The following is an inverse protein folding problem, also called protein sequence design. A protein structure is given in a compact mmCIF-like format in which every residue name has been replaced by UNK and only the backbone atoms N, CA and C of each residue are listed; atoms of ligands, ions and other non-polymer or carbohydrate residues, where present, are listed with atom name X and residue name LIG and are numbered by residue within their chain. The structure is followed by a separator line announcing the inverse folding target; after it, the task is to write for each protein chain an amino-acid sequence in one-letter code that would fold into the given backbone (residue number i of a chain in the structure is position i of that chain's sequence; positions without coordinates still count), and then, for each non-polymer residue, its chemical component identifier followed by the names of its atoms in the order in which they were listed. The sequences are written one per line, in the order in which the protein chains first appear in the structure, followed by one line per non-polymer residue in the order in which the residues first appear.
data_IF_783160145529
#
_entry.id   IF_783160145529
#
_cell.length_a   1.000
_cell.length_b   1.000
_cell.length_c   1.000
_cell.angle_alpha   90.00
_cell.angle_beta   90.00
_cell.angle_gamma   90.00
#
_symmetry.space_group_name_H-M   'P 1'
#
loop_
_entity.id
_entity.type
_entity.pdbx_description
1 polymer ?
#
# COMPACT_ATOMS: atom_id res chain seq x y z
N UNK A 1 -4.58 -6.53 -12.19
CA UNK A 1 -5.78 -7.31 -12.55
C UNK A 1 -6.23 -8.16 -11.35
N UNK A 2 -7.31 -8.81 -11.30
CA UNK A 2 -7.90 -9.63 -10.52
C UNK A 2 -8.32 -10.82 -11.46
N UNK A 3 -8.21 -12.26 -11.63
CA UNK A 3 -9.18 -12.79 -12.72
C UNK A 3 -8.84 -14.40 -11.37
N UNK A 4 -10.24 -14.82 -11.89
CA UNK A 4 -10.76 -15.97 -11.21
C UNK A 4 -10.85 -16.70 -12.15
N UNK A 5 -10.67 -18.09 -12.08
CA UNK A 5 -10.68 -19.22 -12.89
C UNK A 5 -11.83 -20.19 -12.26
N UNK A 6 -13.03 -20.81 -12.34
CA UNK A 6 -13.74 -21.69 -11.74
C UNK A 6 -14.82 -20.83 -11.15
N UNK A 7 -15.66 -21.43 -10.73
CA UNK A 7 -17.30 -20.62 -9.96
C UNK A 7 -16.50 -20.16 -8.42
N UNK A 8 -15.91 -19.56 -8.62
CA UNK A 8 -15.13 -18.91 -7.01
C UNK A 8 -15.78 -17.55 -6.75
N UNK A 9 -16.41 -17.31 -6.13
CA UNK A 9 -17.72 -15.97 -6.02
C UNK A 9 -16.45 -15.39 -5.08
N UNK A 10 -15.24 -14.11 -5.59
CA UNK A 10 -14.32 -13.28 -5.38
C UNK A 10 -14.90 -11.97 -5.24
N UNK A 11 -15.22 -11.37 -4.29
CA UNK A 11 -15.84 -9.71 -5.39
C UNK A 11 -14.43 -9.20 -5.17
N UNK A 12 -13.82 -9.07 -5.83
CA UNK A 12 -12.17 -8.38 -6.24
C UNK A 12 -12.27 -7.17 -7.01
N UNK A 13 -12.80 -6.28 -6.76
CA UNK A 13 -13.04 -4.77 -7.80
C UNK A 13 -13.25 -4.96 -8.66
N UNK A 14 -14.85 -5.75 -8.40
CA UNK A 14 -15.95 -5.64 -9.40
C UNK A 14 -15.72 -6.16 -10.74
N UNK A 15 -15.33 -7.44 -10.96
CA UNK A 15 -14.84 -8.18 -12.22
C UNK A 15 -15.69 -9.08 -12.24
N UNK A 16 -16.55 -8.95 -13.44
CA UNK A 16 -16.86 -9.73 -13.94
C UNK A 16 -15.99 -10.79 -14.77
N UNK A 17 -15.73 -12.40 -14.27
CA UNK A 17 -15.20 -13.51 -14.71
C UNK A 17 -14.92 -13.27 -16.58
N UNK A 18 -13.96 -12.33 -16.76
CA UNK A 18 -13.56 -12.53 -18.26
C UNK A 18 -11.94 -12.06 -18.43
N UNK A 19 -11.24 -13.12 -19.04
CA UNK A 19 -9.79 -12.80 -19.10
C UNK A 19 -9.51 -11.43 -19.41
N UNK A 20 -8.69 -10.57 -18.44
CA UNK A 20 -8.25 -9.29 -18.62
C UNK A 20 -7.34 -9.02 -19.89
N UNK A 21 -6.81 -7.92 -20.39
CA UNK A 21 -6.23 -7.97 -21.42
C UNK A 21 -5.23 -7.14 -21.43
N UNK A 22 -4.70 -6.90 -19.80
CA UNK A 22 -3.23 -7.07 -18.95
C UNK A 22 -2.80 -7.79 -17.96
N UNK A 23 -2.05 -6.92 -17.23
CA UNK A 23 -1.23 -7.62 -16.17
C UNK A 23 -1.88 -7.63 -15.16
N UNK A 24 -2.11 -9.22 -14.23
CA UNK A 24 -3.20 -9.35 -13.85
C UNK A 24 -2.61 -10.59 -12.62
N UNK A 25 -3.40 -11.25 -11.43
CA UNK A 25 -3.25 -12.23 -10.48
C UNK A 25 -4.68 -13.05 -10.59
N UNK A 26 -4.56 -13.84 -11.06
CA UNK A 26 -5.23 -15.24 -10.69
C UNK A 26 -5.49 -15.83 -9.68
N UNK A 27 -6.84 -16.13 -9.48
CA UNK A 27 -7.45 -17.42 -8.13
C UNK A 27 -8.01 -18.35 -9.09
N UNK A 28 -7.44 -19.54 -8.69
CA UNK A 28 -7.83 -20.78 -8.79
C UNK A 28 -7.72 -21.65 -8.14
N UNK A 29 -9.09 -22.56 -7.90
CA UNK A 29 -9.37 -23.88 -7.54
C UNK A 29 -8.16 -24.80 -7.35
N UNK A 30 -7.64 -25.15 -6.12
CA UNK A 30 -6.55 -26.68 -6.44
C UNK A 30 -7.05 -27.59 -7.45
N UNK A 31 -8.50 -27.83 -7.58
CA UNK A 31 -8.97 -28.66 -8.37
C UNK A 31 -8.74 -28.46 -10.09
N UNK A 32 -8.32 -27.12 -10.62
CA UNK A 32 -8.42 -26.42 -11.67
C UNK A 32 -7.36 -26.19 -12.06
N UNK A 33 -6.23 -26.13 -11.16
CA UNK A 33 -5.20 -26.09 -11.00
C UNK A 33 -4.10 -25.85 -12.61
N UNK A 34 -4.12 -26.94 -13.23
CA UNK A 34 -4.04 -27.32 -14.04
C UNK A 34 -4.25 -26.83 -15.53
N UNK A 35 -5.57 -26.33 -15.10
CA UNK A 35 -6.02 -25.04 -16.56
C UNK A 35 -5.01 -24.00 -16.05
N UNK A 36 -5.18 -23.66 -14.78
CA UNK A 36 -4.90 -22.05 -14.35
C UNK A 36 -2.60 -22.71 -14.55
N UNK A 37 -2.29 -23.05 -14.88
CA UNK A 37 -0.94 -23.51 -15.22
C UNK A 37 -0.87 -23.11 -16.90
N UNK A 38 -1.83 -23.79 -17.76
CA UNK A 38 -1.86 -23.25 -19.11
C UNK A 38 -1.77 -21.93 -19.08
N UNK A 39 -3.06 -21.31 -18.42
CA UNK A 39 -3.38 -19.88 -18.52
C UNK A 39 -1.93 -19.06 -18.19
N UNK A 40 -1.67 -19.61 -17.09
CA UNK A 40 -0.43 -18.73 -16.64
C UNK A 40 1.07 -18.70 -17.44
N UNK A 41 1.14 -20.19 -18.52
CA UNK A 41 1.99 -20.39 -19.21
C UNK A 41 2.05 -19.51 -20.64
N UNK A 42 1.27 -19.17 -21.01
CA UNK A 42 0.41 -19.06 -21.95
C UNK A 42 0.58 -16.77 -21.77
N UNK A 43 -0.03 -16.47 -20.43
CA UNK A 43 0.03 -15.46 -20.15
C UNK A 43 1.46 -14.88 -18.85
N UNK A 44 2.22 -14.18 -19.69
CA UNK A 44 3.39 -13.41 -19.30
C UNK A 44 3.08 -12.49 -18.06
N UNK A 45 2.56 -11.98 -18.48
CA UNK A 45 1.43 -10.39 -17.51
C UNK A 45 0.77 -11.13 -16.61
N UNK A 46 0.49 -12.22 -15.98
CA UNK A 46 0.01 -12.78 -14.62
C UNK A 46 0.74 -12.98 -13.71
N UNK A 47 1.11 -11.93 -12.65
CA UNK A 47 2.18 -12.07 -11.53
C UNK A 47 2.53 -12.54 -10.62
N UNK A 48 0.69 -13.19 -10.16
CA UNK A 48 0.72 -14.01 -9.23
C UNK A 48 -0.39 -14.76 -9.27
N UNK A 49 -0.72 -16.26 -8.50
CA UNK A 49 -1.50 -16.94 -8.50
C UNK A 49 -1.91 -17.05 -7.21
N UNK A 50 -3.44 -17.13 -6.72
CA UNK A 50 -3.52 -17.68 -5.25
C UNK A 50 -4.21 -19.11 -5.83
N UNK A 51 -4.23 -20.07 -5.26
CA UNK A 51 -4.22 -21.26 -5.01
C UNK A 51 -5.69 -22.11 -4.01
N UNK A 52 -6.84 -22.00 -4.23
CA UNK A 52 -7.76 -22.20 -3.05
C UNK A 52 -8.12 -23.78 -2.58
N UNK A 53 -7.75 -24.11 -2.08
CA UNK A 53 -8.33 -26.05 -1.66
C UNK A 53 -7.09 -26.41 -2.52
N UNK A 54 -6.26 -26.92 -2.53
CA UNK A 54 -5.31 -27.09 -2.46
C UNK A 54 -5.27 -28.86 -3.60
N UNK A 55 -4.81 -29.19 -4.76
CA UNK A 55 -4.95 -30.25 -5.43
C UNK A 55 -4.05 -31.76 -4.27
N UNK A 56 -4.91 -32.76 -4.72
CA UNK A 56 -4.32 -33.70 -4.38
C UNK A 56 -3.23 -34.40 -4.40
N UNK A 57 -2.65 -34.03 -5.92
CA UNK A 57 -1.33 -34.24 -6.19
C UNK A 57 -0.56 -32.61 -6.10
N UNK A 58 0.24 -32.52 -6.63
CA UNK A 58 1.02 -30.90 -6.65
C UNK A 58 1.59 -31.10 -8.25
N UNK A 59 1.19 -30.82 -9.01
CA UNK A 59 1.48 -30.74 -10.98
C UNK A 59 2.95 -29.94 -10.82
N UNK A 60 3.48 -29.99 -11.97
CA UNK A 60 4.54 -29.14 -12.50
C UNK A 60 4.03 -27.49 -12.14
N UNK A 61 4.85 -27.31 -11.44
CA UNK A 61 5.12 -25.74 -11.36
C UNK A 61 5.75 -24.90 -11.76
N UNK A 62 6.70 -25.49 -13.10
CA UNK A 62 7.77 -24.75 -13.80
C UNK A 62 7.03 -23.00 -14.33
N UNK A 63 5.49 -23.97 -14.96
CA UNK A 63 5.23 -22.17 -15.53
C UNK A 63 4.96 -20.97 -13.80
N UNK A 64 4.99 -21.31 -13.26
CA UNK A 64 5.01 -20.05 -11.82
C UNK A 64 6.48 -19.38 -11.79
N UNK A 65 7.50 -19.85 -11.73
CA UNK A 65 8.88 -19.76 -11.96
C UNK A 65 9.17 -18.24 -12.01
N UNK A 66 9.72 -17.72 -11.10
CA UNK A 66 9.21 -15.72 -11.05
C UNK A 66 7.79 -15.07 -11.21
N UNK A 67 7.04 -16.09 -10.50
CA UNK A 67 5.71 -15.50 -9.73
C UNK A 67 5.55 -15.84 -8.87
N UNK A 68 4.52 -15.02 -8.15
CA UNK A 68 4.10 -14.70 -6.63
C UNK A 68 2.93 -16.16 -6.48
N UNK A 69 2.80 -16.82 -5.60
CA UNK A 69 1.85 -17.84 -5.16
C UNK A 69 1.66 -18.11 -3.94
N UNK A 70 0.07 -18.15 -3.81
CA UNK A 70 -0.28 -17.64 -2.63
C UNK A 70 -1.54 -19.26 -2.39
N UNK A 71 -0.86 -20.05 -1.27
CA UNK A 71 -1.58 -21.20 -1.13
C UNK A 71 -2.75 -21.31 -0.06
N UNK A 72 -3.95 -21.36 0.07
CA UNK A 72 -4.92 -21.71 0.68
C UNK A 72 -5.56 -22.84 1.24
N UNK A 73 -5.58 -23.42 2.19
CA UNK A 73 -6.36 -24.59 2.92
C UNK A 73 -6.16 -24.43 4.12
N UNK A 74 -7.01 -25.07 4.72
CA UNK A 74 -7.26 -25.08 5.85
C UNK A 74 -6.39 -26.54 6.73
N UNK A 75 -5.67 -27.31 5.74
CA UNK A 75 -4.91 -28.16 6.04
C UNK A 75 -3.19 -27.83 6.08
N UNK A 76 -2.49 -27.75 7.46
CA UNK A 76 -0.84 -27.52 7.34
C UNK A 76 -0.35 -28.48 7.01
N UNK A 77 -0.54 -29.41 6.92
CA UNK A 77 0.50 -30.64 6.02
C UNK A 77 0.17 -30.45 4.37
N UNK A 78 -0.68 -30.20 4.03
CA UNK A 78 -0.71 -30.10 2.48
C UNK A 78 -0.46 -28.83 2.47
N UNK A 79 -0.58 -27.45 3.28
CA UNK A 79 0.00 -26.31 2.59
C UNK A 79 1.82 -26.55 2.17
N UNK A 80 2.22 -27.03 3.27
CA UNK A 80 3.71 -27.48 4.22
C UNK A 80 3.92 -28.28 2.87
N UNK A 81 3.52 -28.97 2.44
CA UNK A 81 4.10 -30.09 1.03
C UNK A 81 3.71 -29.54 -0.07
N UNK A 82 2.91 -28.59 -0.25
CA UNK A 82 2.69 -28.00 -1.32
C UNK A 82 3.87 -27.02 -1.50
N UNK A 83 3.97 -25.98 -0.76
CA UNK A 83 4.95 -24.99 -0.42
C UNK A 83 6.51 -25.39 -0.66
N UNK A 84 6.61 -26.78 -0.17
CA UNK A 84 8.12 -27.43 0.05
C UNK A 84 8.54 -27.49 -1.41
N UNK A 85 7.68 -27.98 -2.45
CA UNK A 85 8.02 -28.39 -3.91
C UNK A 85 7.66 -26.94 -4.49
N UNK A 86 7.31 -25.74 -4.27
CA UNK A 86 6.70 -24.87 -4.95
C UNK A 86 8.52 -24.01 -4.55
N UNK A 87 8.76 -24.15 -3.62
CA UNK A 87 10.21 -23.38 -2.89
C UNK A 87 11.56 -24.33 -3.30
N UNK A 88 11.36 -25.37 -3.59
CA UNK A 88 12.56 -26.10 -4.29
C UNK A 88 12.52 -25.62 -5.70
N UNK A 89 11.70 -25.47 -6.39
CA UNK A 89 11.26 -24.78 -7.62
C UNK A 89 11.75 -23.42 -7.99
N UNK A 90 12.08 -22.81 -6.63
CA UNK A 90 12.42 -20.89 -7.05
C UNK A 90 11.35 -20.46 -6.77
N UNK A 91 10.17 -20.72 -6.54
CA UNK A 91 8.72 -19.88 -6.58
C UNK A 91 8.41 -19.19 -5.02
N UNK A 92 8.39 -17.97 -5.07
CA UNK A 92 8.14 -17.32 -4.08
C UNK A 92 6.56 -17.48 -3.45
N UNK A 93 6.84 -17.90 -2.10
CA UNK A 93 4.96 -18.71 -1.63
C UNK A 93 5.31 -18.00 -0.21
N UNK A 94 3.37 -17.73 -0.53
CA UNK A 94 2.79 -16.67 0.82
C UNK A 94 1.43 -17.85 0.96
N UNK A 95 1.43 -18.24 2.41
CA UNK A 95 -0.20 -19.32 2.86
C UNK A 95 -0.93 -18.40 3.95
N UNK A 96 -2.44 -18.64 3.34
CA UNK A 96 -3.46 -18.59 4.16
C UNK A 96 -3.84 -19.78 4.84
N UNK A 97 -3.77 -20.01 6.21
CA UNK A 97 -4.33 -21.26 6.83
C UNK A 97 -5.75 -21.28 7.06
N UNK A 98 -6.42 -21.18 6.33
CA UNK A 98 -8.18 -21.36 6.11
C UNK A 98 -8.64 -22.47 5.23
N UNK A 99 -9.79 -22.83 5.49
CA UNK A 99 -10.77 -23.31 4.67
C UNK A 99 -11.74 -22.07 4.08
N UNK A 100 -11.86 -21.29 4.74
CA UNK A 100 -12.62 -19.83 4.26
C UNK A 100 -11.62 -19.13 4.54
N UNK A 101 -10.72 -18.74 3.61
CA UNK A 101 -10.05 -17.13 4.28
C UNK A 101 -11.13 -15.76 3.93
N UNK A 102 -11.02 -15.21 5.41
CA UNK A 102 -11.56 -14.07 4.71
C UNK A 102 -11.74 -13.54 3.57
N UNK A 103 -12.53 -12.12 3.17
CA UNK A 103 -12.12 -11.86 1.55
C UNK A 103 -11.06 -10.78 1.85
N UNK A 104 -11.01 -10.39 2.98
CA UNK A 104 -10.21 -8.81 2.91
C UNK A 104 -8.66 -9.48 3.06
N UNK A 105 -8.32 -10.60 3.90
CA UNK A 105 -6.78 -11.59 3.99
C UNK A 105 -6.63 -11.71 2.51
N UNK A 106 -7.44 -12.01 1.74
CA UNK A 106 -6.72 -13.24 0.25
C UNK A 106 -6.58 -11.38 -0.49
N UNK A 107 -7.79 -10.55 -0.46
CA UNK A 107 -7.43 -9.43 -0.98
C UNK A 107 -6.77 -8.62 -1.08
N UNK A 108 -6.08 -8.45 0.22
CA UNK A 108 -4.86 -8.20 0.96
C UNK A 108 -3.58 -8.64 0.04
N UNK A 109 -3.48 -10.17 0.33
CA UNK A 109 -2.62 -10.91 -0.42
C UNK A 109 -2.44 -10.27 -1.92
N UNK A 110 -3.65 -10.72 -2.86
CA UNK A 110 -3.77 -10.30 -4.16
C UNK A 110 -3.19 -8.67 -4.45
N UNK A 111 -3.94 -8.01 -3.70
CA UNK A 111 -3.72 -6.49 -4.28
C UNK A 111 -2.88 -6.15 -3.00
N UNK A 112 -1.81 -5.99 -2.80
CA UNK A 112 -0.71 -5.38 -1.91
C UNK A 112 -0.55 -4.22 -1.94
N UNK A 113 -0.21 -3.02 -1.43
CA UNK A 113 -0.51 -1.56 -1.11
C UNK A 113 0.90 -1.11 -0.78
N UNK A 114 1.73 -0.40 -1.17
CA UNK A 114 2.57 -0.07 -0.81
C UNK A 114 2.63 1.53 -0.19
N UNK A 115 3.27 2.01 1.05
CA UNK A 115 2.92 3.36 1.46
C UNK A 115 4.44 4.01 1.34
N UNK A 116 3.94 5.33 0.54
CA UNK A 116 4.79 6.47 0.21
C UNK A 116 4.50 7.35 1.18
N UNK A 117 5.41 7.73 2.25
CA UNK A 117 5.78 8.70 2.76
C UNK A 117 6.72 9.72 2.37
N UNK A 118 5.62 11.27 1.93
CA UNK A 118 6.69 12.58 1.31
C UNK A 118 6.59 12.84 2.77
N UNK A 119 8.27 13.06 2.39
CA UNK A 119 8.84 13.65 3.88
C UNK A 119 10.24 14.66 3.10
N UNK A 120 10.31 14.98 2.15
CA UNK A 120 11.15 15.93 1.24
C UNK A 120 10.51 17.34 0.95
N UNK A 121 10.16 17.48 1.78
CA UNK A 121 9.15 19.52 1.32
C UNK A 121 10.23 19.83 2.79
N UNK A 122 10.28 21.06 2.24
CA UNK A 122 11.47 22.30 2.71
C UNK A 122 10.26 22.96 4.01
N UNK A 123 11.10 23.13 5.20
CA UNK A 123 10.56 23.28 6.43
C UNK A 123 10.55 25.02 6.25
N UNK A 124 10.09 26.36 5.50
CA UNK A 124 10.08 27.10 5.44
C UNK A 124 9.32 27.93 6.03
N UNK A 125 8.53 27.56 6.88
CA UNK A 125 7.33 28.57 7.74
C UNK A 125 7.82 28.37 9.07
N UNK A 126 8.34 27.87 9.81
CA UNK A 126 8.90 27.12 10.98
C UNK A 126 10.94 27.93 11.60
N UNK A 127 10.87 28.32 11.80
CA UNK A 127 12.19 28.92 12.41
C UNK A 127 13.27 27.89 12.97
N UNK A 128 14.43 27.40 12.91
CA UNK A 128 15.59 26.45 13.70
C UNK A 128 15.41 25.26 13.98
N UNK A 129 14.05 24.33 13.35
CA UNK A 129 13.98 23.00 12.64
C UNK A 129 13.06 22.30 11.99
N UNK A 130 14.35 21.54 11.49
CA UNK A 130 12.92 20.53 10.29
C UNK A 130 11.48 20.16 10.66
N UNK A 131 10.88 20.34 10.54
CA UNK A 131 9.19 20.47 11.19
C UNK A 131 9.04 19.11 11.53
N UNK A 132 9.29 17.99 10.43
CA UNK A 132 9.06 16.65 10.60
C UNK A 132 9.61 15.98 11.58
N UNK A 133 10.47 16.67 12.34
CA UNK A 133 11.00 15.87 13.48
C UNK A 133 11.00 16.71 14.68
N UNK A 134 9.85 17.38 14.83
CA UNK A 134 8.96 18.12 16.26
C UNK A 134 8.52 17.17 17.10
N UNK A 135 8.95 16.59 18.30
CA UNK A 135 8.47 15.68 19.21
C UNK A 135 7.02 16.13 19.48
N UNK A 136 6.10 14.80 18.75
CA UNK A 136 4.62 14.51 19.18
C UNK A 136 4.90 13.05 20.40
N UNK A 137 4.13 13.26 21.50
CA UNK A 137 4.65 11.97 22.45
C UNK A 137 6.12 11.40 22.31
N UNK A 138 7.48 12.21 22.60
CA UNK A 138 8.24 11.67 22.36
C UNK A 138 8.30 10.47 20.88
N UNK A 139 8.11 10.81 20.16
CA UNK A 139 8.13 10.57 19.14
C UNK A 139 8.21 11.39 17.99
N UNK A 140 9.49 11.30 16.96
CA UNK A 140 9.32 12.30 15.76
C UNK A 140 8.20 12.09 14.79
N UNK A 141 7.84 13.08 14.79
CA UNK A 141 6.17 13.63 13.55
C UNK A 141 6.43 12.76 12.59
N UNK A 142 7.65 12.92 11.86
CA UNK A 142 7.62 11.70 10.59
C UNK A 142 7.50 10.43 10.37
N UNK A 143 7.80 10.07 12.01
CA UNK A 143 7.68 8.54 12.44
C UNK A 143 6.24 8.20 12.85
N UNK A 144 5.65 8.63 13.14
CA UNK A 144 3.55 8.61 13.11
C UNK A 144 3.05 8.17 12.16
N UNK A 145 3.58 9.07 11.19
CA UNK A 145 2.95 8.37 9.64
C UNK A 145 3.63 7.34 9.17
N UNK A 146 5.30 7.21 9.54
CA UNK A 146 5.55 5.92 8.80
C UNK A 146 4.74 4.88 9.28
N UNK A 147 4.70 4.86 11.30
CA UNK A 147 4.03 3.66 11.87
C UNK A 147 3.26 3.53 10.96
N UNK A 148 1.95 4.57 10.90
CA UNK A 148 0.55 4.72 10.61
C UNK A 148 0.13 3.52 9.36
N UNK A 149 1.45 3.85 8.28
CA UNK A 149 1.38 3.32 6.91
C UNK A 149 1.70 2.23 7.20
N UNK A 150 2.53 1.52 8.16
CA UNK A 150 3.21 0.21 8.09
C UNK A 150 1.70 -0.79 8.95
N UNK A 151 1.66 -0.05 9.79
CA UNK A 151 0.89 -0.77 11.27
C UNK A 151 -0.68 -0.56 10.63
N UNK A 152 -0.91 0.46 9.90
CA UNK A 152 -2.21 -0.06 8.50
C UNK A 152 -1.91 -1.06 8.18
N UNK A 153 -1.42 -1.41 7.38
CA UNK A 153 -1.22 -2.67 6.34
C UNK A 153 -0.87 -2.55 5.09
N UNK A 154 0.08 -2.02 5.20
CA UNK A 154 0.84 -1.03 3.63
C UNK A 154 2.03 -2.53 3.87
N UNK A 155 2.09 -2.82 2.73
CA UNK A 155 3.05 -4.62 2.49
C UNK A 155 4.44 -3.73 2.30
N UNK A 156 4.79 -2.41 1.87
CA UNK A 156 5.68 -1.92 1.68
C UNK A 156 5.64 -0.81 2.02
N UNK A 157 6.80 -0.10 2.89
CA UNK A 157 6.90 1.55 3.12
C UNK A 157 8.18 1.99 3.06
N UNK A 158 7.89 2.97 2.09
CA UNK A 158 9.04 4.05 1.93
C UNK A 158 8.80 5.59 2.16
N UNK A 159 10.03 5.72 3.10
CA UNK A 159 10.56 7.13 3.54
C UNK A 159 11.09 7.94 2.63
N UNK A 160 10.40 8.54 1.64
CA UNK A 160 10.97 9.90 0.91
C UNK A 160 11.53 10.88 1.61
N UNK A 161 12.78 11.19 1.54
CA UNK A 161 13.33 12.36 2.22
C UNK A 161 14.31 13.34 1.39
N UNK A 162 14.91 14.19 1.74
CA UNK A 162 16.14 15.29 1.21
C UNK A 162 16.72 15.19 2.21
N UNK A 163 16.74 15.61 3.41
CA UNK A 163 17.71 16.15 5.01
C UNK A 163 17.69 14.69 5.80
N UNK A 164 19.21 14.79 5.74
CA UNK A 164 19.96 12.96 6.46
C UNK A 164 19.42 13.81 7.97
N UNK A 165 18.59 14.61 8.69
CA UNK A 165 18.07 14.56 10.03
C UNK A 165 17.08 13.45 9.80
N UNK A 166 16.03 13.68 8.91
CA UNK A 166 15.11 12.89 8.42
C UNK A 166 14.97 11.84 8.53
N UNK A 167 16.16 10.96 8.10
CA UNK A 167 17.46 9.52 7.75
C UNK A 167 16.78 9.35 8.98
N UNK A 168 18.30 9.94 9.66
CA UNK A 168 18.42 9.45 11.34
C UNK A 168 16.81 9.42 12.38
N UNK A 169 15.81 10.24 12.31
CA UNK A 169 14.57 10.02 12.91
C UNK A 169 14.12 8.91 12.24
N UNK A 170 14.09 8.49 11.39
CA UNK A 170 13.64 7.19 11.24
C UNK A 170 14.53 6.00 11.42
N UNK A 171 15.53 6.16 11.97
CA UNK A 171 16.39 5.72 12.70
C UNK A 171 16.57 3.59 11.66
N UNK A 172 16.71 3.77 10.72
CA UNK A 172 16.50 2.07 9.98
C UNK A 172 15.35 1.31 9.78
N UNK A 173 14.31 2.15 10.51
CA UNK A 173 12.48 1.16 10.82
C UNK A 173 12.14 1.19 9.24
N UNK A 174 12.80 2.13 8.41
CA UNK A 174 11.77 2.21 7.28
C UNK A 174 12.58 2.02 6.49
N UNK A 175 12.20 1.87 4.81
CA UNK A 175 12.39 1.66 3.27
C UNK A 175 12.94 3.38 2.99
N UNK A 176 14.09 3.70 2.77
CA UNK A 176 14.47 5.01 2.82
C UNK A 176 14.90 5.36 1.05
N UNK A 177 14.32 6.31 0.57
CA UNK A 177 14.59 6.76 -0.27
C UNK A 177 14.71 8.06 -0.72
N UNK A 178 16.56 8.65 -0.95
CA UNK A 178 16.72 9.99 -1.33
C UNK A 178 16.13 10.46 -2.35
N UNK A 179 15.73 11.68 -2.06
CA UNK A 179 15.22 12.71 -3.80
C UNK A 179 16.43 14.04 -3.35
N UNK A 180 17.09 13.73 -4.26
CA UNK A 180 18.11 15.17 -4.82
C UNK A 180 17.50 16.28 -4.96
N UNK A 181 16.27 15.57 -5.76
CA UNK A 181 15.57 17.08 -6.45
C UNK A 181 13.98 17.37 -6.07
N UNK A 182 14.41 17.10 -4.33
CA UNK A 182 13.16 17.59 -3.91
C UNK A 182 12.95 19.07 -4.01
N UNK A 183 14.10 19.72 -4.39
CA UNK A 183 13.62 21.21 -4.67
C UNK A 183 12.40 21.46 -5.83
N UNK A 184 12.78 20.54 -7.07
CA UNK A 184 12.11 20.87 -7.94
C UNK A 184 10.52 20.67 -7.65
N UNK A 185 9.79 20.15 -6.67
CA UNK A 185 8.27 20.38 -5.94
C UNK A 185 8.13 18.53 -5.98
N UNK A 186 6.90 18.75 -5.29
CA UNK A 186 5.93 17.08 -4.75
C UNK A 186 6.00 16.21 -5.95
N UNK A 187 5.63 16.40 -7.61
CA UNK A 187 5.78 15.81 -8.32
C UNK A 187 7.55 14.79 -8.27
N UNK A 188 8.87 15.42 -7.92
CA UNK A 188 9.73 14.40 -8.48
C UNK A 188 9.88 13.55 -6.63
N UNK A 189 9.27 14.27 -5.68
CA UNK A 189 9.45 12.87 -4.35
C UNK A 189 8.13 12.09 -4.52
N UNK A 190 6.99 11.99 -5.35
CA UNK A 190 6.26 11.32 -5.65
C UNK A 190 6.92 10.37 -6.47
N UNK A 191 7.41 10.57 -7.49
CA UNK A 191 7.87 9.50 -8.51
C UNK A 191 8.75 8.65 -8.11
N UNK A 192 9.57 9.24 -7.13
CA UNK A 192 10.97 8.22 -6.25
C UNK A 192 10.39 7.45 -5.49
N UNK A 193 9.21 7.89 -5.00
CA UNK A 193 8.36 6.90 -3.80
C UNK A 193 8.18 5.44 -5.06
N UNK A 194 7.27 6.35 -5.82
CA UNK A 194 6.94 5.17 -6.69
C UNK A 194 7.78 4.43 -7.47
N UNK A 195 8.98 4.53 -8.01
CA UNK A 195 9.81 3.77 -8.84
C UNK A 195 10.55 2.74 -7.52
N UNK A 196 10.54 3.44 -6.12
CA UNK A 196 11.01 1.95 -5.09
C UNK A 196 9.82 1.01 -4.62
N UNK A 197 8.63 1.32 -4.99
CA UNK A 197 8.06 0.26 -4.73
C UNK A 197 8.16 -1.17 -5.28
N UNK A 198 7.84 -2.29 -4.80
CA UNK A 198 8.15 -3.31 -5.49
C UNK A 198 7.42 -4.01 -6.83
N UNK A 199 7.75 -4.71 -7.89
CA UNK A 199 7.04 -4.93 -8.55
C UNK A 199 5.41 -5.92 -8.97
N UNK A 200 5.18 -6.27 -7.49
CA UNK A 200 4.46 -6.77 -7.05
C UNK A 200 3.29 -6.08 -6.21
N UNK A 201 3.40 -4.84 -5.63
CA UNK A 201 2.27 -3.76 -5.21
C UNK A 201 1.14 -3.12 -6.36
N UNK A 202 0.26 -3.53 -6.10
CA UNK A 202 -0.61 -3.08 -6.83
C UNK A 202 -1.75 -1.99 -7.10
N UNK A 203 -0.96 -1.24 -5.34
CA UNK A 203 -1.61 0.63 -5.51
C UNK A 203 -0.46 1.02 -4.32
N UNK A 204 -0.78 2.34 -4.46
CA UNK A 204 0.00 2.92 -3.60
C UNK A 204 -0.47 3.61 -2.79
N UNK A 205 -0.75 3.73 -1.59
CA UNK A 205 -0.85 4.88 -0.68
C UNK A 205 0.18 6.11 -0.14
N UNK A 206 -0.36 7.15 -1.05
CA UNK A 206 0.52 8.34 -0.89
C UNK A 206 0.21 9.25 0.35
N UNK A 207 0.83 8.99 1.51
CA UNK A 207 1.13 9.93 2.87
C UNK A 207 1.81 11.39 3.08
N UNK A 208 1.25 12.21 3.79
CA UNK A 208 2.47 13.62 3.96
C UNK A 208 2.94 13.43 4.95
N UNK A 209 4.35 13.56 5.18
CA UNK A 209 5.04 13.20 6.71
C UNK A 209 5.03 14.54 7.96
N UNK A 210 3.93 15.12 7.31
CA UNK A 210 3.88 16.61 8.12
C UNK A 210 2.16 16.09 8.48
N UNK A 211 1.18 15.26 8.66
CA UNK A 211 0.02 14.63 9.05
C UNK A 211 0.00 13.76 10.33
N UNK A 212 0.58 14.12 11.59
CA UNK A 212 0.98 13.06 11.94
C UNK A 212 -0.48 12.45 13.05
N UNK A 213 -1.77 12.98 12.40
CA UNK A 213 -2.94 12.36 13.34
C UNK A 213 -3.93 11.49 11.75
N UNK A 214 -2.82 11.57 10.68
CA UNK A 214 -3.28 10.62 9.97
C UNK A 214 -2.55 8.85 10.53
N UNK A 215 -3.36 8.18 10.67
CA UNK A 215 -3.14 6.96 12.14
C UNK A 215 -3.27 5.82 10.91
N UNK A 216 -3.20 4.24 11.79
CA UNK A 216 -3.14 3.40 11.05
C UNK A 216 -4.48 2.99 10.82
N UNK A 217 -5.90 3.41 11.58
CA UNK A 217 -7.16 3.18 11.60
C UNK A 217 -7.56 3.88 9.91
N UNK A 218 -6.77 5.14 9.88
CA UNK A 218 -6.99 5.83 8.43
C UNK A 218 -6.52 4.91 7.14
N UNK A 219 -5.75 4.56 6.98
CA UNK A 219 -4.96 3.64 6.35
C UNK A 219 -5.82 2.17 5.72
N UNK A 220 -5.64 1.79 7.08
CA UNK A 220 -6.75 0.53 7.18
C UNK A 220 -8.39 1.22 6.49
N UNK A 221 -8.78 1.84 6.53
CA UNK A 221 -9.88 2.38 6.24
C UNK A 221 -10.03 2.50 4.85
N UNK A 222 -9.29 3.28 4.42
CA UNK A 222 -9.02 2.96 2.64
C UNK A 222 -8.23 1.80 1.98
N UNK A 223 -7.64 1.17 2.52
CA UNK A 223 -7.07 -0.25 2.35
C UNK A 223 -8.50 -1.02 1.85
N UNK A 224 -9.23 -1.51 2.77
CA UNK A 224 -10.74 -1.65 3.13
C UNK A 224 -11.69 -1.03 1.40
N UNK A 225 -11.42 0.12 1.47
CA UNK A 225 -12.45 0.39 0.70
C UNK A 225 -11.77 0.81 -0.94
N UNK A 226 -10.39 0.42 -0.96
CA UNK A 226 -9.85 0.23 -2.56
C UNK A 226 -9.94 -1.02 -2.70
N UNK A 227 -10.06 -1.82 -1.85
CA UNK A 227 -10.11 -3.52 -1.89
C UNK A 227 -11.57 -4.23 -2.06
N UNK A 228 -12.85 -3.14 -2.12
CA UNK A 228 -14.10 -3.21 -1.80
C UNK A 228 -15.21 -3.70 -3.97
N UNK A 229 -15.49 -4.68 -3.87
CA UNK A 229 -15.96 -4.46 -5.44
C UNK A 229 -16.34 -3.11 -5.59
N UNK A 230 -16.16 -2.94 -6.77
CA UNK A 230 -16.93 -1.39 -7.65
C UNK A 230 -15.64 -0.52 -7.45
N UNK A 231 -15.07 -0.65 -6.71
CA UNK A 231 -14.07 0.44 -6.15
C UNK A 231 -13.26 1.08 -7.08
N UNK A 232 -13.11 2.81 -7.44
CA UNK A 232 -11.90 3.22 -8.37
C UNK A 232 -10.70 3.16 -8.01
N UNK A 233 -10.19 3.49 -9.06
CA UNK A 233 -8.78 3.82 -9.45
C UNK A 233 -8.08 4.53 -8.10
N UNK A 234 -8.68 5.14 -7.89
CA UNK A 234 -8.02 6.01 -6.80
C UNK A 234 -9.03 5.71 -5.25
N UNK A 235 -8.61 6.16 -4.34
CA UNK A 235 -9.46 6.10 -3.23
C UNK A 235 -8.79 7.00 -2.25
N UNK A 236 -9.52 8.45 -1.42
CA UNK A 236 -8.84 8.96 -0.86
C UNK A 236 -9.85 9.47 0.54
N UNK A 237 -8.93 10.62 1.85
CA UNK A 237 -10.18 10.53 2.88
C UNK A 237 -10.93 11.83 2.24
N UNK A 238 -12.11 11.78 3.05
CA UNK A 238 -13.22 13.15 2.80
C UNK A 238 -12.23 14.23 3.59
N UNK A 239 -12.43 15.02 2.84
CA UNK A 239 -12.16 16.40 3.58
C UNK A 239 -12.97 17.79 3.41
N UNK A 240 -13.55 18.57 3.96
CA UNK A 240 -14.16 20.00 3.71
C UNK A 240 -14.29 19.87 2.64
N UNK A 241 -14.92 21.44 2.23
CA UNK A 241 -14.70 22.27 0.60
C UNK A 241 -13.82 21.51 -0.35
N UNK A 242 -12.48 20.95 0.11
CA UNK A 242 -11.45 20.56 -1.13
C UNK A 242 -12.03 19.42 -2.01
N UNK A 243 -13.17 18.29 -1.53
CA UNK A 243 -13.33 16.83 -1.79
C UNK A 243 -13.10 15.92 -0.98
N UNK A 244 -11.58 16.00 -0.88
CA UNK A 244 -10.73 15.21 -0.21
C UNK A 244 -9.16 15.64 0.18
N UNK A 245 -8.64 15.06 0.99
CA UNK A 245 -7.01 15.47 1.41
C UNK A 245 -6.11 13.78 1.23
N UNK A 246 -5.21 13.81 1.40
CA UNK A 246 -4.41 13.02 1.66
C UNK A 246 -4.84 12.43 3.06
N UNK A 247 -4.20 10.77 3.35
CA UNK A 247 -3.86 9.90 2.16
C UNK A 247 -4.93 9.40 1.03
N UNK A 248 -3.91 9.18 0.25
CA UNK A 248 -4.71 8.26 -1.07
C UNK A 248 -4.01 7.57 -1.40
N UNK A 249 -4.98 6.62 -1.82
CA UNK A 249 -4.15 4.98 -2.75
C UNK A 249 -4.40 5.53 -4.11
N UNK A 250 -3.77 4.84 -4.34
CA UNK A 250 -3.53 5.19 -6.45
C UNK A 250 -3.23 3.66 -6.83
N UNK A 251 -4.11 3.53 -7.78
CA UNK A 251 -3.60 2.23 -8.09
C UNK A 251 -2.38 2.33 -9.14
N UNK A 252 -1.71 1.54 -9.77
CA UNK A 252 -0.61 1.16 -10.18
C UNK A 252 -1.23 1.71 -11.75
N UNK A 253 -2.20 1.09 -12.28
CA UNK A 253 -2.43 1.73 -13.53
C UNK A 253 -2.53 3.39 -13.69
N UNK A 254 -2.42 3.94 -12.91
CA UNK A 254 -2.49 5.36 -12.61
C UNK A 254 -1.03 6.14 -12.70
N UNK A 255 0.18 4.81 -12.60
CA UNK A 255 1.46 5.54 -12.24
C UNK A 255 1.83 6.22 -13.61
N UNK A 256 1.88 5.93 -14.53
CA UNK A 256 2.49 6.37 -15.88
C UNK A 256 2.23 7.98 -16.16
N UNK A 257 0.84 8.45 -15.76
CA UNK A 257 0.45 9.59 -15.46
C UNK A 257 1.30 10.40 -14.23
N UNK A 258 1.62 9.83 -13.41
CA UNK A 258 1.54 10.62 -12.05
C UNK A 258 3.25 10.86 -12.35
N UNK A 259 3.80 9.62 -13.28
CA UNK A 259 5.77 10.02 -13.67
C UNK A 259 6.11 11.42 -14.57
N UNK A 260 4.36 11.75 -15.02
CA UNK A 260 4.16 12.79 -16.07
C UNK A 260 4.77 14.14 -15.35
N UNK A 261 4.46 14.08 -14.13
CA UNK A 261 4.05 15.70 -13.32
C UNK A 261 4.98 16.03 -13.26
N UNK A 262 5.14 17.36 -12.85
CA UNK A 262 6.34 18.45 -12.30
C UNK A 262 5.93 19.32 -11.50
N UNK A 263 7.18 19.90 -11.10
CA UNK A 263 6.90 20.59 -10.16
C UNK A 263 6.30 20.52 -9.39
N UNK A 264 5.12 21.71 -8.42
CA UNK A 264 4.60 20.82 -6.88
C UNK A 264 3.16 19.96 -7.53
N UNK A 265 2.80 19.53 -8.71
CA UNK A 265 1.91 19.11 -8.93
C UNK A 265 2.06 17.54 -8.14
N UNK A 266 0.77 17.19 -7.95
CA UNK A 266 0.94 16.00 -6.88
C UNK A 266 -0.58 15.04 -7.28
N UNK A 267 -0.81 13.74 -7.08
CA UNK A 267 -1.98 13.27 -7.06
C UNK A 267 -3.49 13.98 -7.50
N UNK A 268 -3.56 14.95 -6.58
CA UNK A 268 -5.06 15.60 -7.23
C UNK A 268 -4.94 16.40 -8.56
N UNK A 269 -3.85 16.67 -9.23
CA UNK A 269 -3.46 16.82 -10.46
C UNK A 269 -4.42 15.90 -11.26
N UNK A 270 -4.23 14.74 -11.72
CA UNK A 270 -4.16 13.50 -12.19
C UNK A 270 -5.97 13.74 -11.56
N UNK A 271 -6.24 13.68 -10.70
CA UNK A 271 -7.93 13.14 -10.47
C UNK A 271 -8.91 14.10 -10.46
N UNK A 272 -7.87 15.57 -10.63
CA UNK A 272 -9.00 16.57 -10.90
C UNK A 272 -9.78 16.67 -12.36
N UNK A 273 -11.20 16.70 -12.59
CA UNK A 273 -11.96 16.94 -13.05
C UNK A 273 -12.52 15.07 -13.32
N UNK A 274 -11.94 14.15 -12.91
CA UNK A 274 -11.92 13.01 -13.19
C UNK A 274 -12.43 12.24 -12.02
N UNK A 275 -14.04 12.64 -11.62
CA UNK A 275 -14.78 11.72 -10.71
C UNK A 275 -14.77 9.91 -10.88
N UNK A 276 -14.98 9.41 -12.13
CA UNK A 276 -14.63 8.12 -12.41
C UNK A 276 -13.57 7.35 -12.26
N UNK A 277 -12.67 8.18 -11.52
CA UNK A 277 -11.49 7.68 -11.01
C UNK A 277 -11.06 7.93 -9.49
N UNK A 278 -11.75 8.44 -8.51
CA UNK A 278 -11.56 8.57 -7.37
C UNK A 278 -13.09 8.41 -6.56
N UNK A 279 -13.09 7.33 -5.71
CA UNK A 279 -13.77 7.66 -4.28
C UNK A 279 -13.23 8.25 -3.08
N UNK A 280 -14.19 9.00 -2.60
CA UNK A 280 -13.59 9.71 -1.35
C UNK A 280 -14.51 8.87 -0.32
N UNK A 281 -14.03 8.44 0.90
CA UNK A 281 -14.22 8.02 2.14
C UNK A 281 -14.23 9.01 3.38
N UNK A 282 -15.18 8.26 4.18
CA UNK A 282 -14.93 9.19 5.53
C UNK A 282 -13.98 8.35 5.91
N UNK A 283 -12.83 8.79 6.82
CA UNK A 283 -12.11 7.68 7.58
C UNK A 283 -11.79 8.56 8.87
N UNK A 284 -11.35 7.67 10.25
CA UNK A 284 -10.85 8.63 11.44
C UNK A 284 -9.55 9.30 11.12
N UNK A 285 -9.09 9.83 12.40
CA UNK A 285 -8.00 10.63 12.39
C UNK A 285 -8.15 12.35 11.87
N UNK A 286 -7.50 13.01 10.94
CA UNK A 286 -7.25 13.99 10.59
C UNK A 286 -6.27 14.46 9.32
N UNK A 287 -5.94 14.88 8.31
CA UNK A 287 -5.46 15.09 7.74
C UNK A 287 -4.50 17.10 7.76
N UNK A 288 -4.54 16.89 8.96
CA UNK A 288 -4.20 18.37 9.28
C UNK A 288 -2.58 18.78 9.05
N UNK A 289 -2.44 19.54 8.45
CA UNK A 289 -0.89 19.66 7.93
C UNK A 289 -0.37 20.91 9.47
N UNK A 290 0.82 20.75 9.65
CA UNK A 290 1.58 21.32 10.67
C UNK A 290 2.64 22.40 9.59
N UNK A 291 2.49 23.52 9.93
CA UNK A 291 3.11 24.36 9.37
C UNK A 291 3.57 25.52 10.59
N UNK A 292 2.39 25.97 11.09
CA UNK A 292 3.17 26.81 12.25
C UNK A 292 3.34 26.48 13.66
N UNK A 293 3.92 27.41 14.18
CA UNK A 293 4.07 27.00 16.08
C UNK A 293 2.75 26.67 16.60
N UNK A 294 1.76 27.44 15.89
CA UNK A 294 0.53 27.30 16.32
C UNK A 294 -0.20 26.26 16.35
N UNK A 295 0.08 25.26 14.92
CA UNK A 295 -0.31 24.27 14.81
C UNK A 295 -0.11 22.94 15.38
N UNK A 296 1.48 23.16 15.60
CA UNK A 296 1.83 22.23 16.33
C UNK A 296 1.45 22.23 18.18
N UNK A 297 1.37 23.57 18.47
CA UNK A 297 0.85 23.53 19.97
C UNK A 297 -0.58 23.08 19.82
N UNK A 298 -1.09 22.93 19.03
CA UNK A 298 -2.68 22.64 18.89
C UNK A 298 -2.82 21.07 19.07
N UNK A 299 -2.10 20.43 17.97
CA UNK A 299 -1.76 19.33 17.79
C UNK A 299 -1.02 18.37 19.33
N UNK A 300 0.36 18.66 19.90
CA UNK A 300 0.46 17.90 20.60
C UNK A 300 -0.42 18.22 21.95
N UNK A 301 -1.52 19.14 22.39
CA UNK A 301 -2.58 19.53 22.94
C UNK A 301 -3.37 17.68 23.02
N UNK A 302 -3.42 17.08 21.89
CA UNK A 302 -4.49 15.64 21.45
C UNK A 302 -3.73 14.50 21.87
N UNK A 303 -2.34 14.69 22.21
CA UNK A 303 -1.52 13.97 22.51
C UNK A 303 -1.62 13.29 24.49
N UNK A 304 -2.00 12.38 25.00
CA UNK A 304 -1.68 12.43 26.20
C UNK A 304 -0.54 12.65 26.68
N UNK A 305 -0.72 13.51 27.65
CA UNK A 305 0.98 14.42 28.62
C UNK A 305 1.10 13.19 29.05
N UNK A 306 2.69 12.45 28.52
CA UNK A 306 3.54 11.62 29.62
C UNK A 306 3.09 11.96 31.19
N UNK A 307 2.98 11.04 31.85
CA UNK A 307 2.63 10.96 33.36
C UNK A 307 4.34 11.15 33.82
N UNK A 308 5.04 11.96 34.60
CA UNK A 308 6.40 11.77 34.73
C UNK A 308 6.72 10.34 35.30
N UNK A 309 7.83 9.71 34.71
CA UNK A 309 7.89 8.66 35.49
C UNK A 309 8.60 9.38 36.59
N UNK A 310 7.77 8.85 37.35
CA UNK A 310 8.36 8.55 39.05
C UNK A 310 9.48 7.99 39.28
N UNK A 311 10.44 8.73 39.36
CA UNK A 311 11.86 8.18 39.83
C UNK A 311 12.09 7.27 41.06
N UNK A 312 11.98 6.17 41.02
CA UNK A 312 12.83 5.09 42.25
C UNK A 312 13.73 5.63 42.65
#
# INVERSE_FOLDING_TARGET
MVFVMGDIDLPVRGRTYREPEGPHSMVVRGKDLDAGLQHVAARSDCRSVAVVGLPEEVPDLSPLIGRRLLLVDGDGTRLRNFAEVAIRAGIEVEWIRSTRPPFERLAAALLPVGGIVLAAGKSSRMPGSQKLLLDIDGVPMVRHVFEAASEGGCHQTVVVYAEEDVRRAIDGRAELVFNARASTGMASSLQAGLKAMRHEIEGAMVLLGDQPLVGSRTVATLLRAWRREGSRPAVAVSSGSDGWSPPVILERSLWEELYSLKGDAGARQVLHGRPEMLDVVPAPGRSDDIDTPDDYAKIVRLFPRRRPRQRA
#
